data_IF_744032459916
#
_entry.id   IF_744032459916
#
_cell.length_a   1.000
_cell.length_b   1.000
_cell.length_c   1.000
_cell.angle_alpha   90.00
_cell.angle_beta   90.00
_cell.angle_gamma   90.00
#
_symmetry.space_group_name_H-M   'P 1'
#
loop_
_entity.id
_entity.type
_entity.pdbx_description
1 polymer ?
#
# COMPACT_ATOMS: atom_id res chain seq x y z
N UNK A 1 -1.18 -9.43 7.85
CA UNK A 1 0.89 -9.89 8.22
C UNK A 1 1.72 -8.54 7.70
N UNK A 2 1.51 -8.06 6.53
CA UNK A 2 2.34 -7.25 5.97
C UNK A 2 2.51 -6.17 6.71
N UNK A 3 1.83 -5.15 7.40
CA UNK A 3 1.81 -4.24 8.06
C UNK A 3 2.49 -4.71 9.14
N UNK A 4 1.67 -5.48 10.29
CA UNK A 4 2.22 -6.09 11.70
C UNK A 4 3.79 -6.37 11.34
N UNK A 5 4.34 -6.55 10.13
CA UNK A 5 5.49 -6.81 10.17
C UNK A 5 6.84 -5.65 9.60
N UNK A 6 5.80 -4.55 9.49
CA UNK A 6 6.72 -3.32 8.89
C UNK A 6 6.79 -2.91 10.18
N UNK A 7 5.41 -2.75 11.11
CA UNK A 7 5.59 -1.97 12.52
C UNK A 7 6.43 -3.11 13.46
N UNK A 8 6.42 -4.05 13.37
CA UNK A 8 7.82 -4.78 13.95
C UNK A 8 9.40 -4.78 13.91
N UNK A 9 9.40 -4.25 12.52
CA UNK A 9 10.65 -3.86 12.36
C UNK A 9 11.58 -3.03 12.68
N UNK A 10 10.33 -1.61 12.94
CA UNK A 10 10.98 -0.35 13.59
C UNK A 10 11.75 -0.96 15.14
N UNK A 11 11.28 -1.68 15.40
CA UNK A 11 12.38 -1.89 16.73
C UNK A 11 13.48 -2.28 16.75
N UNK A 12 14.03 -2.96 15.79
CA UNK A 12 15.07 -3.88 15.05
C UNK A 12 15.99 -2.39 14.70
N UNK A 13 17.83 -3.16 15.47
CA UNK A 13 18.98 -2.18 14.91
C UNK A 13 19.98 -2.82 14.03
N UNK A 14 20.61 -2.31 13.48
CA UNK A 14 19.42 -1.07 12.18
C UNK A 14 18.56 -1.22 11.70
N UNK A 15 17.90 -0.12 11.64
CA UNK A 15 16.32 -0.15 11.46
C UNK A 15 16.32 -0.94 9.98
N UNK A 16 15.82 -1.72 9.13
CA UNK A 16 15.82 -2.23 7.85
C UNK A 16 14.72 -1.54 7.48
N UNK A 17 14.71 -0.29 7.05
CA UNK A 17 13.91 0.83 6.27
C UNK A 17 13.51 0.39 4.52
N UNK A 18 13.98 -0.38 3.76
CA UNK A 18 13.92 -0.58 2.36
C UNK A 18 12.42 -1.97 2.84
N UNK A 19 13.15 -2.63 4.23
CA UNK A 19 12.35 -3.96 4.08
C UNK A 19 10.78 -3.25 4.64
N UNK A 20 10.60 -2.47 5.45
CA UNK A 20 9.34 -1.91 5.85
C UNK A 20 9.01 -1.14 5.24
N UNK A 21 9.20 -0.52 4.26
CA UNK A 21 8.72 0.01 3.02
C UNK A 21 8.03 -0.60 1.94
N UNK A 22 8.92 -1.77 1.58
CA UNK A 22 7.92 -3.20 0.79
C UNK A 22 7.00 -3.73 1.38
N UNK A 23 6.81 -3.93 2.62
CA UNK A 23 5.76 -4.32 3.29
C UNK A 23 4.90 -3.44 3.40
N UNK A 24 4.67 -2.09 3.48
CA UNK A 24 3.92 -1.28 3.39
C UNK A 24 3.48 -1.05 1.95
N UNK A 25 4.10 -1.56 1.12
CA UNK A 25 3.54 -1.51 -0.53
C UNK A 25 2.73 -2.66 -0.40
N UNK A 26 3.11 -3.73 0.01
CA UNK A 26 2.92 -5.54 -0.18
C UNK A 26 1.29 -5.50 0.86
N UNK A 27 1.20 -4.95 1.37
CA UNK A 27 -0.11 -4.16 2.24
C UNK A 27 -0.90 -3.81 1.70
N UNK A 28 -0.73 -2.72 1.15
CA UNK A 28 -1.46 -1.69 0.74
C UNK A 28 -2.07 -2.29 -1.15
N UNK A 29 -1.21 -2.74 -1.88
CA UNK A 29 -1.25 -3.80 -3.17
C UNK A 29 -2.27 -4.74 -2.46
N UNK A 30 -2.14 -5.63 -1.17
CA UNK A 30 -3.22 -6.60 -0.98
C UNK A 30 -4.51 -6.09 -0.52
N UNK A 31 -5.08 -4.59 0.28
CA UNK A 31 -5.62 -4.73 0.75
C UNK A 31 -7.04 -3.74 -0.83
N UNK A 32 -5.72 -2.81 -2.02
CA UNK A 32 -6.27 -3.07 -3.40
C UNK A 32 -7.03 -3.50 -4.17
N UNK A 33 -5.92 -5.09 -4.11
CA UNK A 33 -6.54 -6.37 -4.35
C UNK A 33 -8.00 -6.97 -4.31
N UNK A 34 -8.07 -7.10 -2.79
CA UNK A 34 -9.03 -7.46 -2.38
C UNK A 34 -9.95 -6.64 -2.53
N UNK A 35 -10.20 -5.44 -2.66
CA UNK A 35 -11.70 -4.55 -2.65
C UNK A 35 -11.84 -4.83 -4.42
N UNK A 36 -10.71 -4.94 -5.33
CA UNK A 36 -11.48 -5.70 -6.81
C UNK A 36 -12.27 -6.55 -6.45
N UNK A 37 -11.68 -7.95 -5.93
CA UNK A 37 -12.27 -9.37 -5.82
C UNK A 37 -13.35 -9.22 -5.04
N UNK A 38 -13.36 -8.11 -4.62
CA UNK A 38 -15.19 -7.65 -3.26
C UNK A 38 -15.78 -7.79 -4.40
N UNK A 39 -15.66 -6.70 -5.87
CA UNK A 39 -16.50 -6.30 -6.68
C UNK A 39 -16.26 -6.82 -7.61
N UNK A 40 -15.97 -8.51 -7.52
CA UNK A 40 -16.49 -9.88 -8.44
C UNK A 40 -15.12 -9.20 -9.91
N UNK A 41 -14.21 -8.60 -9.56
CA UNK A 41 -12.78 -8.27 -10.52
C UNK A 41 -11.62 -9.11 -10.41
N UNK A 42 -11.00 -10.07 -11.23
CA UNK A 42 -10.20 -10.55 -11.03
C UNK A 42 -9.06 -9.62 -10.96
N UNK A 43 -7.91 -9.39 -9.91
CA UNK A 43 -6.76 -8.19 -9.66
C UNK A 43 -5.72 -8.65 -11.00
N UNK A 44 -5.40 -7.77 -11.44
CA UNK A 44 -4.27 -7.66 -12.85
C UNK A 44 -2.73 -8.49 -12.11
N UNK A 45 -2.16 -8.86 -12.48
CA UNK A 45 -0.58 -9.14 -12.14
C UNK A 45 0.75 -8.10 -12.66
N UNK A 46 0.25 -6.66 -11.59
CA UNK A 46 0.69 -5.75 -11.34
C UNK A 46 1.19 -5.81 -9.90
N UNK A 47 1.97 -4.80 -9.47
CA UNK A 47 2.61 -4.13 -8.18
C UNK A 47 2.78 -2.81 -8.22
N UNK A 48 1.79 -2.15 -9.53
CA UNK A 48 1.27 -1.18 -9.51
C UNK A 48 0.27 -0.59 -8.66
N UNK A 49 0.91 0.48 -8.28
CA UNK A 49 -0.82 0.87 -6.72
C UNK A 49 -1.28 1.99 -7.46
N UNK A 50 -1.09 2.88 -8.55
CA UNK A 50 -1.43 4.00 -9.15
C UNK A 50 -2.71 3.27 -10.09
N UNK A 51 -2.53 1.75 -10.81
CA UNK A 51 -2.84 0.98 -11.48
C UNK A 51 -3.83 0.49 -10.75
N UNK A 52 -3.96 -0.04 -9.52
CA UNK A 52 -4.81 -0.32 -8.86
C UNK A 52 -6.08 0.07 -8.76
N UNK A 53 -5.74 1.51 -8.01
CA UNK A 53 -6.38 2.71 -7.56
C UNK A 53 -7.23 2.99 -8.52
N UNK A 54 -6.57 3.14 -9.77
CA UNK A 54 -7.74 3.84 -11.01
C UNK A 54 -8.45 2.34 -11.28
N UNK A 55 -7.71 1.07 -10.62
CA UNK A 55 -9.33 0.25 -11.45
C UNK A 55 -10.28 0.33 -10.57
N UNK A 56 -10.11 -0.10 -8.91
CA UNK A 56 -10.92 0.55 -7.92
C UNK A 56 -11.72 1.96 -8.22
N UNK A 57 -11.43 2.76 -8.67
CA UNK A 57 -12.11 4.09 -8.42
C UNK A 57 -13.50 4.08 -10.16
N UNK A 58 -12.92 3.05 -10.84
CA UNK A 58 -13.86 2.84 -12.00
C UNK A 58 -15.69 1.90 -11.35
N UNK A 59 -15.20 2.04 -10.13
CA UNK A 59 -16.45 1.20 -9.35
C UNK A 59 -16.77 2.00 -8.09
N UNK A 60 -16.35 2.75 -7.77
CA UNK A 60 -16.49 4.04 -6.71
C UNK A 60 -15.80 5.59 -6.16
N UNK A 61 -16.36 6.64 -6.44
CA UNK A 61 -15.48 7.39 -6.58
C UNK A 61 -14.76 7.83 -5.31
N UNK A 62 -14.77 7.37 -4.35
CA UNK A 62 -14.14 7.46 -2.90
C UNK A 62 -12.84 7.03 -2.95
N UNK A 63 -11.85 6.69 -3.97
CA UNK A 63 -10.49 6.36 -4.15
C UNK A 63 -9.64 7.46 -4.37
N UNK A 64 -9.86 8.62 -5.04
CA UNK A 64 -9.38 9.64 -4.89
C UNK A 64 -8.91 10.02 -3.24
N UNK A 65 -9.24 9.98 -2.41
CA UNK A 65 -9.04 9.77 -1.02
C UNK A 65 -7.27 9.08 -0.45
N UNK A 66 -6.74 8.33 -1.97
CA UNK A 66 -5.99 7.28 -0.94
C UNK A 66 -4.77 7.55 -2.56
N UNK A 67 -5.61 8.01 -3.28
CA UNK A 67 -4.40 8.13 -4.79
C UNK A 67 -3.00 8.91 -4.52
N UNK A 68 -2.96 9.39 -3.64
CA UNK A 68 -1.12 10.28 -3.33
C UNK A 68 -0.40 9.17 -2.38
N UNK A 69 -1.08 8.40 -1.48
CA UNK A 69 -0.89 7.61 -0.94
C UNK A 69 -0.33 6.04 -1.52
N UNK A 70 -0.87 5.61 -2.62
CA UNK A 70 -0.94 4.18 -4.00
C UNK A 70 0.32 5.06 -4.47
N UNK A 71 0.57 6.02 -5.02
CA UNK A 71 1.51 6.59 -5.88
C UNK A 71 2.75 6.94 -5.08
N UNK A 72 2.51 7.49 -3.71
CA UNK A 72 3.89 7.15 -2.79
C UNK A 72 4.90 5.92 -2.78
N UNK A 73 3.70 4.95 -2.54
CA UNK A 73 3.77 3.25 -2.02
C UNK A 73 4.16 2.98 -2.87
N UNK A 74 4.00 3.12 -4.46
CA UNK A 74 4.35 1.90 -5.80
C UNK A 74 6.01 2.28 -6.14
N UNK A 75 6.66 3.27 -5.51
CA UNK A 75 8.01 3.64 -5.64
C UNK A 75 8.45 2.06 -4.63
N UNK A 76 8.23 1.69 -3.75
CA UNK A 76 8.49 0.95 -2.65
C UNK A 76 8.34 -0.51 -3.42
N UNK A 77 7.51 -0.95 -4.34
CA UNK A 77 6.69 -2.51 -4.76
C UNK A 77 7.87 -3.41 -5.57
N UNK A 78 8.75 -2.74 -5.72
CA UNK A 78 10.38 -3.63 -6.30
C UNK A 78 11.25 -3.62 -5.27
N UNK A 79 11.20 -5.19 -5.32
CA UNK A 79 12.58 -4.99 -3.95
C UNK A 79 13.90 -4.73 -4.79
N UNK A 80 14.18 -4.72 -6.03
CA UNK A 80 15.30 -4.66 -6.71
C UNK A 80 15.97 -3.58 -6.79
N UNK A 81 15.49 -2.03 -6.80
CA UNK A 81 16.25 -0.99 -7.06
C UNK A 81 15.13 0.28 -6.54
N UNK A 82 15.79 0.77 -4.76
CA UNK A 82 15.62 2.42 -4.78
C UNK A 82 16.71 2.75 -6.06
N UNK A 83 16.07 3.75 -6.96
CA UNK A 83 17.42 4.06 -7.54
C UNK A 83 18.52 4.23 -7.21
N UNK A 84 19.86 3.64 -7.63
CA UNK A 84 20.65 3.97 -7.38
C UNK A 84 21.87 4.70 -6.94
N UNK A 85 21.50 5.38 -5.77
CA UNK A 85 21.78 6.72 -5.34
C UNK A 85 21.15 7.80 -3.95
N UNK A 86 19.63 7.20 -3.75
CA UNK A 86 18.83 7.41 -3.13
C UNK A 86 18.87 6.48 -1.60
N UNK A 87 18.90 7.39 -0.60
CA UNK A 87 19.24 6.73 0.43
C UNK A 87 17.96 7.14 0.64
N UNK A 88 17.11 5.64 1.65
CA UNK A 88 15.89 6.20 2.73
C UNK A 88 16.20 6.65 3.69
N UNK A 89 15.42 7.42 4.43
CA UNK A 89 15.49 8.15 5.70
C UNK A 89 14.06 7.74 6.46
N UNK A 90 13.81 8.18 7.83
CA UNK A 90 12.76 7.55 8.68
C UNK A 90 11.63 8.50 7.99
N UNK A 91 11.55 9.27 7.70
CA UNK A 91 11.10 10.42 7.10
C UNK A 91 10.03 9.20 6.26
N UNK A 92 10.56 8.74 5.02
CA UNK A 92 10.23 7.89 4.41
C UNK A 92 9.38 6.66 4.72
N UNK A 93 10.04 6.07 5.55
CA UNK A 93 9.61 4.83 6.24
C UNK A 93 7.75 4.93 6.86
N UNK A 94 7.42 6.37 7.67
CA UNK A 94 6.84 6.59 8.36
C UNK A 94 5.95 7.28 7.29
N UNK A 95 6.27 7.96 6.52
CA UNK A 95 5.16 7.76 5.29
C UNK A 95 4.53 7.03 4.63
N UNK A 96 5.22 5.74 4.53
CA UNK A 96 4.74 4.63 3.42
C UNK A 96 4.22 3.69 4.40
N UNK A 97 4.75 3.76 6.45
CA UNK A 97 3.61 3.50 7.01
C UNK A 97 1.86 3.97 7.14
N UNK A 98 1.92 5.45 7.18
CA UNK A 98 0.79 6.13 6.97
C UNK A 98 0.18 5.53 5.87
N UNK A 99 0.49 6.28 4.55
CA UNK A 99 0.20 5.41 3.73
C UNK A 99 -1.06 4.20 3.71
N UNK A 100 -0.22 3.35 3.99
CA UNK A 100 -0.75 2.07 4.39
C UNK A 100 -1.50 1.44 5.20
N UNK A 101 -1.35 2.33 6.06
CA UNK A 101 -2.77 2.20 7.29
C UNK A 101 -3.68 2.92 6.74
N UNK A 102 -3.14 4.23 6.16
CA UNK A 102 -4.71 4.49 5.43
C UNK A 102 -5.68 4.17 4.24
N UNK A 103 -4.95 3.51 3.32
CA UNK A 103 -5.20 2.41 2.56
C UNK A 103 -5.78 1.36 3.25
N UNK A 104 -5.39 1.01 4.12
CA UNK A 104 -6.21 -0.05 5.53
C UNK A 104 -7.28 0.00 5.70
N UNK A 105 -7.38 1.01 6.18
CA UNK A 105 -8.76 1.89 6.97
C UNK A 105 -9.64 2.27 5.68
N UNK A 106 -9.41 2.76 5.00
CA UNK A 106 -10.20 3.10 3.59
C UNK A 106 -10.99 1.62 3.31
N UNK A 107 -10.34 0.72 2.79
CA UNK A 107 -10.85 -0.53 2.00
C UNK A 107 -11.29 -0.63 3.54
N UNK A 108 -11.40 -0.90 4.79
CA UNK A 108 -12.15 -1.68 5.76
C UNK A 108 -13.52 -0.79 5.54
N UNK A 109 -13.41 0.22 5.77
CA UNK A 109 -14.67 1.15 5.75
C UNK A 109 -15.67 0.87 4.91
N UNK A 110 -15.03 0.26 3.23
CA UNK A 110 -16.05 0.82 1.89
C UNK A 110 -16.45 -1.08 2.28
N UNK A 111 -15.86 -1.79 2.89
CA UNK A 111 -16.26 -3.46 3.03
C UNK A 111 -17.34 -3.43 3.86
N UNK A 112 -17.30 -2.47 4.83
CA UNK A 112 -17.99 -2.55 6.04
C UNK A 112 -19.11 -2.31 5.35
N UNK A 113 -19.14 -0.84 4.69
CA UNK A 113 -20.66 -0.11 3.55
C UNK A 113 -21.21 -1.22 2.94
N UNK A 114 -20.54 -1.90 2.34
CA UNK A 114 -21.08 -3.40 0.87
C UNK A 114 -21.56 -4.36 1.55
N UNK A 115 -21.31 -4.49 3.19
CA UNK A 115 -21.70 -5.62 3.63
C UNK A 115 -23.02 -5.56 4.54
N UNK A 116 -23.55 -4.26 4.93
CA UNK A 116 -24.67 -4.15 5.26
C UNK A 116 -26.00 -3.51 4.37
#
# INVERSE_FOLDING_TARGET
MDLASAEHLLNMHPTPMEVICYHCQQSAEKYLKSYLVLRGKNPPKTHDLDELCKLCSETHDGFGKVADHCSDLTAYGVQTRYPMGLTLEERDTSQALNGARAIREFILALAAELAG
#
